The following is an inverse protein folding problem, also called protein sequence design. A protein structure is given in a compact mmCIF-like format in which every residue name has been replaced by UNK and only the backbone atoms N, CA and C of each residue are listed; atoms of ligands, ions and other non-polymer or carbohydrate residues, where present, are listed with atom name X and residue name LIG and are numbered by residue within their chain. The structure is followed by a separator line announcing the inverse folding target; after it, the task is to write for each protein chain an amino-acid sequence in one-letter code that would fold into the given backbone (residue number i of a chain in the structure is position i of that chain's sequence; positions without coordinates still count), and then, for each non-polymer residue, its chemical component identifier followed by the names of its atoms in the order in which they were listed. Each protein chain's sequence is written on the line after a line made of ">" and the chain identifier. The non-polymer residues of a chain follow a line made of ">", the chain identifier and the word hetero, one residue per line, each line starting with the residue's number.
data_IF_946429173102
#
_entry.id   IF_946429173102
#
_cell.length_a   1.000
_cell.length_b   1.000
_cell.length_c   1.000
_cell.angle_alpha   90.00
_cell.angle_beta   90.00
_cell.angle_gamma   90.00
#
_symmetry.space_group_name_H-M   'P 1'
#
loop_
_entity.id
_entity.type
_entity.pdbx_description
1 polymer ?
#
# COMPACT_ATOMS: atom_id res chain seq x y z
N UNK A 1 -9.06 -1.75 14.74
CA UNK A 1 -8.16 -2.35 15.89
C UNK A 1 -7.95 -3.37 15.64
N UNK A 2 -6.78 -4.15 14.75
CA UNK A 2 -7.27 -5.42 14.78
C UNK A 2 -6.58 -6.26 15.79
N UNK A 3 -7.66 -7.21 16.05
CA UNK A 3 -7.57 -8.30 17.13
C UNK A 3 -6.19 -9.11 17.17
N UNK A 4 -5.38 -8.59 17.50
CA UNK A 4 -4.18 -9.86 17.68
C UNK A 4 -4.29 -11.12 18.34
N UNK A 5 -4.26 -12.32 17.52
CA UNK A 5 -4.50 -13.57 18.31
C UNK A 5 -2.73 -13.68 19.03
N UNK A 6 -3.10 -13.58 20.47
CA UNK A 6 -1.37 -13.73 20.88
C UNK A 6 -1.30 -15.76 21.70
N UNK A 7 -0.16 -16.22 20.95
CA UNK A 7 0.40 -17.70 21.71
C UNK A 7 1.49 -17.77 22.22
N UNK A 8 1.87 -18.25 23.36
CA UNK A 8 3.16 -17.86 23.82
C UNK A 8 3.42 -19.32 23.95
N UNK A 9 4.91 -20.13 23.53
CA UNK A 9 5.50 -21.18 23.05
C UNK A 9 6.72 -21.21 24.01
N UNK A 10 7.25 -22.06 25.01
CA UNK A 10 7.92 -22.33 26.05
C UNK A 10 9.58 -23.07 25.34
N UNK A 11 9.27 -22.78 24.11
CA UNK A 11 10.53 -23.75 23.41
C UNK A 11 10.18 -23.50 21.99
N UNK A 12 10.87 -23.37 21.01
CA UNK A 12 11.07 -23.05 19.68
C UNK A 12 11.17 -24.52 18.89
N UNK A 13 11.03 -25.81 19.31
CA UNK A 13 10.86 -26.62 18.78
C UNK A 13 9.61 -26.70 19.11
N UNK A 14 8.63 -26.57 19.55
CA UNK A 14 7.57 -26.66 19.86
C UNK A 14 6.29 -26.06 19.38
N UNK A 15 7.16 -24.96 18.82
CA UNK A 15 5.92 -24.38 17.50
C UNK A 15 5.88 -25.08 16.48
N UNK A 16 4.07 -25.14 15.95
CA UNK A 16 3.73 -26.22 15.41
C UNK A 16 4.61 -25.66 13.50
N UNK A 17 4.30 -26.21 12.92
CA UNK A 17 4.40 -26.31 11.58
C UNK A 17 3.42 -25.06 11.12
N UNK A 18 3.99 -24.46 9.80
CA UNK A 18 3.00 -23.03 9.19
C UNK A 18 1.14 -23.80 8.95
N UNK A 19 1.73 -24.86 8.61
CA UNK A 19 0.16 -25.50 7.99
C UNK A 19 -0.83 -25.20 9.45
N UNK A 20 -0.44 -25.74 10.96
CA UNK A 20 -0.97 -26.01 12.00
C UNK A 20 -0.99 -24.36 12.72
N UNK A 21 -0.48 -23.55 12.26
CA UNK A 21 -0.56 -21.74 12.46
C UNK A 21 -1.70 -21.06 12.02
N UNK A 22 -1.71 -21.38 10.27
CA UNK A 22 -2.45 -20.83 9.49
C UNK A 22 -3.73 -20.93 9.91
N UNK A 23 -4.50 -21.47 10.31
CA UNK A 23 -6.06 -21.41 11.10
C UNK A 23 -6.35 -20.60 12.25
N UNK A 24 -5.27 -19.93 12.56
CA UNK A 24 -4.83 -19.13 13.29
C UNK A 24 -5.38 -17.46 13.11
N UNK A 25 -4.76 -17.53 11.87
CA UNK A 25 -4.51 -16.13 10.93
C UNK A 25 -5.50 -15.96 10.42
N UNK A 26 -5.79 -14.43 10.61
CA UNK A 26 -6.23 -14.48 9.11
C UNK A 26 -6.23 -12.75 8.46
N UNK A 27 -6.31 -12.32 7.42
CA UNK A 27 -5.94 -11.06 7.20
C UNK A 27 -6.47 -9.83 8.54
N UNK A 28 -7.77 -9.99 9.34
CA UNK A 28 -8.14 -8.66 10.38
C UNK A 28 -7.29 -9.50 11.81
N UNK A 29 -6.68 -10.92 11.70
CA UNK A 29 -6.48 -11.35 12.88
C UNK A 29 -4.87 -11.82 12.54
N UNK A 30 -3.71 -11.00 12.74
CA UNK A 30 -2.15 -11.96 12.59
C UNK A 30 -1.94 -12.02 14.18
N UNK A 31 -1.59 -13.38 13.69
CA UNK A 31 -0.84 -14.45 15.22
C UNK A 31 0.50 -13.43 15.54
N UNK A 32 0.43 -13.31 17.01
CA UNK A 32 1.53 -13.13 17.57
C UNK A 32 1.95 -14.55 18.49
N UNK A 33 3.73 -14.73 18.02
CA UNK A 33 4.01 -16.11 18.65
C UNK A 33 5.23 -15.42 19.73
N UNK A 34 5.17 -15.45 20.74
CA UNK A 34 5.90 -14.84 22.27
C UNK A 34 7.03 -16.21 22.92
N UNK A 35 8.13 -15.97 22.79
CA UNK A 35 9.25 -16.79 23.34
C UNK A 35 9.77 -16.22 24.78
N UNK A 36 10.20 -17.09 25.90
CA UNK A 36 10.71 -16.26 26.74
C UNK A 36 12.16 -15.80 26.30
N UNK A 37 12.52 -14.19 26.84
CA UNK A 37 13.49 -13.68 26.35
C UNK A 37 14.94 -14.94 26.24
N UNK A 38 15.33 -15.41 27.53
CA UNK A 38 16.14 -16.57 27.93
C UNK A 38 16.67 -16.81 26.10
N UNK A 39 16.20 -17.22 25.15
CA UNK A 39 16.69 -17.65 23.63
C UNK A 39 17.15 -16.99 23.54
N UNK A 40 18.61 -17.33 22.49
CA UNK A 40 19.43 -16.08 22.05
C UNK A 40 18.42 -15.77 20.62
N UNK A 41 18.84 -14.45 20.51
CA UNK A 41 18.67 -13.64 19.25
C UNK A 41 18.97 -14.36 17.97
N UNK A 42 19.93 -15.11 17.56
CA UNK A 42 20.17 -16.01 16.61
C UNK A 42 19.00 -17.39 16.33
N UNK A 43 18.51 -18.10 17.67
CA UNK A 43 17.32 -18.87 17.65
C UNK A 43 16.22 -18.18 17.34
N UNK A 44 15.88 -16.94 17.81
CA UNK A 44 14.43 -16.33 16.89
C UNK A 44 14.69 -16.06 15.82
N UNK A 45 15.38 -15.80 15.20
CA UNK A 45 15.84 -15.33 13.73
C UNK A 45 16.00 -16.41 12.94
N UNK A 46 16.67 -17.72 13.28
CA UNK A 46 16.76 -18.77 12.56
C UNK A 46 15.04 -19.75 12.20
N UNK A 47 14.28 -19.55 13.68
CA UNK A 47 12.91 -19.59 13.73
C UNK A 47 11.93 -19.14 12.33
N UNK A 48 12.49 -17.15 12.70
CA UNK A 48 11.24 -16.30 11.42
C UNK A 48 12.37 -16.98 9.79
N UNK A 49 13.21 -17.40 9.66
CA UNK A 49 13.73 -17.71 8.60
C UNK A 49 12.87 -19.08 8.25
N UNK A 50 13.10 -20.18 8.99
CA UNK A 50 12.08 -21.18 8.93
C UNK A 50 10.37 -20.74 8.64
N UNK A 51 9.97 -19.96 9.27
CA UNK A 51 8.33 -19.65 8.92
C UNK A 51 8.42 -19.10 7.73
N UNK A 52 8.88 -17.87 7.45
CA UNK A 52 9.12 -18.03 6.11
C UNK A 52 9.46 -18.70 4.87
N UNK A 53 10.24 -19.75 5.25
CA UNK A 53 10.43 -20.63 4.12
C UNK A 53 9.04 -21.52 4.03
N UNK A 54 8.05 -21.71 5.30
CA UNK A 54 7.24 -22.79 5.30
C UNK A 54 5.72 -22.05 4.91
N UNK A 55 5.55 -20.58 5.04
CA UNK A 55 3.97 -20.51 4.67
C UNK A 55 4.28 -19.99 3.40
N UNK A 56 2.68 -19.86 3.10
CA UNK A 56 3.00 -19.47 1.71
C UNK A 56 3.19 -17.90 1.38
N UNK A 57 3.15 -17.65 0.47
CA UNK A 57 3.77 -16.16 0.06
C UNK A 57 3.05 -14.82 0.60
N UNK A 58 1.68 -15.30 0.94
CA UNK A 58 0.46 -13.78 1.24
C UNK A 58 0.51 -13.99 2.41
N UNK A 59 1.44 -14.98 2.99
CA UNK A 59 1.73 -14.65 4.63
C UNK A 59 3.34 -13.79 5.08
N UNK A 60 3.23 -12.61 5.89
CA UNK A 60 4.52 -12.27 6.14
C UNK A 60 4.78 -12.36 7.77
N UNK A 61 5.95 -12.57 7.92
CA UNK A 61 6.79 -13.01 9.42
C UNK A 61 7.70 -11.37 9.84
N UNK A 62 7.22 -11.13 10.70
CA UNK A 62 7.71 -10.29 11.41
C UNK A 62 8.48 -10.25 12.71
N UNK A 63 9.74 -9.92 12.75
CA UNK A 63 10.51 -9.69 13.93
C UNK A 63 9.69 -8.54 14.94
N UNK A 64 8.62 -8.69 15.51
CA UNK A 64 8.30 -7.09 16.47
C UNK A 64 8.49 -6.84 17.55
N UNK A 65 10.29 -7.58 17.64
CA UNK A 65 10.71 -7.26 18.74
C UNK A 65 10.98 -7.79 19.99
N UNK A 66 11.56 -7.76 21.07
CA UNK A 66 11.75 -8.21 22.40
C UNK A 66 11.01 -7.37 23.85
N UNK A 67 11.34 -8.12 24.95
CA UNK A 67 10.73 -7.03 25.58
C UNK A 67 11.99 -7.83 27.16
N UNK A 68 11.81 -7.44 28.48
CA UNK A 68 12.56 -8.32 29.39
C UNK A 68 12.09 -9.82 29.40
N UNK A 69 10.87 -9.91 29.14
CA UNK A 69 10.09 -11.41 29.49
C UNK A 69 10.19 -12.51 28.67
N UNK A 70 9.98 -11.70 27.10
CA UNK A 70 9.62 -12.54 25.82
C UNK A 70 10.12 -11.71 24.62
N UNK A 71 10.65 -12.48 23.76
CA UNK A 71 10.82 -12.06 21.85
C UNK A 71 9.08 -12.55 21.14
N UNK A 72 8.97 -11.32 20.39
CA UNK A 72 7.74 -11.66 19.65
C UNK A 72 8.71 -11.80 18.23
N UNK A 73 7.25 -12.30 17.33
CA UNK A 73 7.11 -12.78 15.89
C UNK A 73 5.01 -12.13 15.78
N UNK A 74 5.51 -11.87 14.95
CA UNK A 74 4.37 -11.96 14.06
C UNK A 74 4.14 -12.17 12.89
N UNK A 75 3.25 -12.85 12.37
CA UNK A 75 2.61 -13.34 11.44
C UNK A 75 1.19 -13.04 10.77
N UNK A 76 1.04 -12.39 9.70
CA UNK A 76 -0.09 -11.38 9.10
C UNK A 76 -0.03 -12.17 7.71
N UNK A 77 -1.49 -12.21 7.55
CA UNK A 77 -2.36 -12.65 6.08
C UNK A 77 -2.17 -11.51 5.09
N UNK A 78 -1.56 -11.36 4.40
CA UNK A 78 -1.68 -10.35 2.97
C UNK A 78 -2.63 -10.68 2.17
N UNK A 79 -2.63 -9.91 0.84
CA UNK A 79 -3.35 -9.81 0.07
C UNK A 79 -2.89 -11.01 -1.08
N UNK A 80 -3.71 -12.30 -1.10
CA UNK A 80 -3.70 -13.27 -1.90
C UNK A 80 -3.53 -12.66 -3.45
N UNK A 81 -2.45 -13.12 -4.19
CA UNK A 81 -3.09 -12.84 -5.75
C UNK A 81 -3.85 -13.36 -6.40
N UNK A 82 -4.55 -14.58 -5.98
CA UNK A 82 -5.46 -14.90 -6.52
C UNK A 82 -6.80 -13.96 -6.01
N UNK A 83 -6.53 -12.92 -5.29
CA UNK A 83 -7.99 -11.60 -4.63
C UNK A 83 -7.50 -10.37 -5.64
N UNK A 84 -6.38 -10.22 -5.76
CA UNK A 84 -5.57 -9.16 -6.81
C UNK A 84 -6.09 -9.44 -8.13
N UNK A 85 -5.85 -10.69 -8.62
CA UNK A 85 -6.08 -11.06 -9.90
C UNK A 85 -7.51 -10.88 -10.19
N UNK A 86 -8.27 -11.46 -9.46
CA UNK A 86 -9.83 -11.08 -9.48
C UNK A 86 -10.31 -9.93 -9.70
N UNK A 87 -10.17 -8.52 -9.25
CA UNK A 87 -9.92 -7.20 -9.64
C UNK A 87 -8.87 -6.91 -10.66
N UNK A 88 -8.18 -7.25 -11.21
CA UNK A 88 -6.82 -6.85 -11.91
C UNK A 88 -7.69 -5.66 -12.92
N UNK A 89 -8.26 -6.69 -13.73
CA UNK A 89 -8.93 -5.50 -14.87
C UNK A 89 -9.53 -4.35 -14.61
N UNK A 90 -10.30 -4.10 -13.56
CA UNK A 90 -10.48 -2.58 -12.41
C UNK A 90 -9.71 -2.24 -12.43
N UNK A 91 -8.51 -2.44 -11.72
CA UNK A 91 -7.55 -1.95 -10.88
C UNK A 91 -6.69 -1.11 -12.22
N UNK A 92 -6.75 -1.66 -13.22
CA UNK A 92 -5.74 -1.19 -14.76
C UNK A 92 -6.75 -0.38 -15.55
N UNK A 93 -8.06 -0.45 -15.39
CA UNK A 93 -8.86 0.73 -15.81
C UNK A 93 -8.99 1.85 -14.66
N UNK A 94 -8.71 1.91 -13.56
CA UNK A 94 -8.89 3.03 -13.20
C UNK A 94 -7.44 3.60 -12.88
N UNK A 95 -6.34 2.50 -13.10
CA UNK A 95 -4.83 3.31 -13.24
C UNK A 95 -4.52 3.91 -14.21
N UNK A 96 -5.45 3.79 -15.19
CA UNK A 96 -5.09 4.27 -16.92
C UNK A 96 -5.91 5.39 -16.76
N UNK A 97 -7.38 5.36 -16.25
CA UNK A 97 -7.95 6.62 -15.83
C UNK A 97 -7.12 7.43 -15.20
N UNK A 98 -6.90 7.24 -14.16
CA UNK A 98 -6.29 7.89 -13.09
C UNK A 98 -4.73 8.66 -13.95
N UNK A 99 -4.23 8.02 -14.25
CA UNK A 99 -3.28 8.45 -15.18
C UNK A 99 -3.29 9.77 -16.36
N UNK A 100 -4.89 9.50 -16.93
CA UNK A 100 -5.15 10.54 -17.57
C UNK A 100 -5.65 11.79 -16.95
N UNK A 101 -6.34 11.66 -15.96
CA UNK A 101 -6.65 12.72 -15.02
C UNK A 101 -5.54 13.71 -14.34
N UNK A 102 -4.62 13.00 -14.36
CA UNK A 102 -3.48 13.72 -13.28
C UNK A 102 -2.76 14.42 -14.45
N UNK A 103 -2.64 13.70 -15.44
CA UNK A 103 -1.60 14.23 -16.75
C UNK A 103 -2.52 15.69 -17.40
N UNK A 104 -3.92 15.53 -17.41
CA UNK A 104 -4.89 16.59 -17.89
C UNK A 104 -5.02 17.81 -17.10
N UNK A 105 -5.13 17.62 -15.36
CA UNK A 105 -4.61 18.58 -14.80
C UNK A 105 -3.36 19.00 -14.02
N UNK A 106 -2.83 18.48 -14.48
CA UNK A 106 -0.95 19.14 -14.28
C UNK A 106 -1.58 19.81 -15.94
N UNK A 107 -1.86 19.61 -16.93
CA UNK A 107 -1.78 20.43 -18.18
C UNK A 107 -2.73 22.15 -17.56
N UNK A 108 -3.39 21.68 -17.35
CA UNK A 108 -4.90 22.72 -16.39
C UNK A 108 -3.93 23.75 -15.71
N UNK A 109 -3.40 23.04 -14.74
CA UNK A 109 -2.91 24.16 -13.49
C UNK A 109 -1.69 24.74 -14.25
N UNK A 110 -0.70 24.02 -15.37
CA UNK A 110 0.39 25.16 -15.63
C UNK A 110 -0.47 26.22 -16.87
N UNK A 111 -1.31 26.31 -17.11
CA UNK A 111 -1.69 26.35 -17.94
C UNK A 111 -2.38 28.21 -17.61
N UNK A 112 -3.11 27.76 -16.32
CA UNK A 112 -3.59 28.47 -15.00
C UNK A 112 -2.78 29.89 -14.88
N UNK A 113 -1.37 29.25 -14.40
CA UNK A 113 -0.63 29.74 -14.25
C UNK A 113 0.83 30.40 -15.36
N UNK A 114 0.20 30.52 -16.62
CA UNK A 114 1.34 30.62 -17.47
C UNK A 114 2.50 30.01 -17.65
N UNK A 115 2.89 29.04 -17.23
CA UNK A 115 4.06 28.10 -17.08
C UNK A 115 3.86 27.14 -18.37
N UNK A 116 4.92 26.30 -19.08
CA UNK A 116 4.98 24.61 -19.03
C UNK A 116 4.19 23.64 -18.51
N UNK A 117 4.01 22.62 -18.60
CA UNK A 117 3.98 21.49 -17.30
C UNK A 117 4.73 20.83 -16.65
N UNK A 118 6.03 21.32 -17.76
CA UNK A 118 7.79 20.33 -17.00
C UNK A 118 7.75 21.37 -16.10
N UNK A 119 7.66 22.15 -16.46
CA UNK A 119 8.11 23.25 -15.33
C UNK A 119 7.39 23.55 -13.91
N UNK A 120 6.45 22.99 -13.96
CA UNK A 120 5.03 22.61 -12.37
C UNK A 120 6.49 22.12 -11.15
N UNK A 121 7.28 21.11 -11.52
CA UNK A 121 8.02 21.24 -10.18
C UNK A 121 8.61 22.39 -9.56
N UNK A 122 8.83 23.00 -10.41
CA UNK A 122 10.08 24.28 -10.23
C UNK A 122 9.15 25.43 -9.35
N UNK A 123 8.26 25.08 -9.97
CA UNK A 123 7.07 26.87 -9.40
C UNK A 123 6.18 26.27 -8.67
N UNK A 124 6.04 24.89 -7.79
CA UNK A 124 5.24 24.28 -7.08
C UNK A 124 5.25 25.19 -5.91
N UNK A 125 5.46 25.81 -5.69
CA UNK A 125 5.62 26.89 -3.99
C UNK A 125 4.90 28.06 -4.65
N UNK A 126 5.17 28.34 -6.23
CA UNK A 126 4.36 29.62 -6.42
C UNK A 126 3.02 29.74 -7.62
N UNK A 127 2.85 28.62 -7.09
CA UNK A 127 1.65 28.42 -7.97
C UNK A 127 0.37 29.58 -7.29
N UNK A 128 0.35 30.54 -8.18
CA UNK A 128 -1.07 31.51 -7.66
C UNK A 128 -1.93 31.45 -8.50
N UNK A 129 -2.32 30.65 -9.03
CA UNK A 129 -3.82 30.28 -9.42
C UNK A 129 -4.15 28.54 -9.52
N UNK A 130 -5.24 28.45 -9.25
CA UNK A 130 -5.89 27.22 -9.26
C UNK A 130 -6.78 27.00 -11.21
N UNK A 131 -6.58 26.06 -11.47
CA UNK A 131 -7.92 25.84 -12.67
C UNK A 131 -9.19 25.79 -12.24
N UNK A 132 -9.76 26.76 -12.73
CA UNK A 132 -11.94 26.52 -12.76
C UNK A 132 -12.25 25.38 -11.51
N UNK A 133 -12.67 25.11 -10.89
CA UNK A 133 -13.53 24.55 -10.14
C UNK A 133 -12.27 23.37 -9.39
N UNK A 134 -11.41 23.40 -9.13
CA UNK A 134 -10.35 23.01 -8.32
C UNK A 134 -9.72 23.42 -7.40
N UNK A 135 -9.08 23.30 -6.40
CA UNK A 135 -8.51 23.54 -5.12
C UNK A 135 -6.72 22.77 -5.24
N UNK A 136 -5.78 23.83 -5.42
CA UNK A 136 -4.62 23.30 -5.13
C UNK A 136 -3.66 23.04 -3.85
N UNK A 137 -3.42 21.91 -3.78
CA UNK A 137 -2.22 21.90 -2.07
C UNK A 137 -1.19 21.03 -2.54
N UNK A 138 0.09 21.91 -2.33
CA UNK A 138 1.37 21.52 -2.83
C UNK A 138 1.96 20.67 -1.29
N UNK A 139 2.51 19.31 -1.51
CA UNK A 139 3.20 18.59 -1.01
C UNK A 139 4.59 17.78 -1.21
N UNK A 140 5.54 18.41 -0.31
CA UNK A 140 6.89 17.43 -0.73
C UNK A 140 7.21 17.40 -2.39
N UNK A 141 6.76 16.12 -2.79
CA UNK A 141 7.11 16.32 -4.65
C UNK A 141 5.46 15.98 -5.32
N UNK A 142 4.75 16.22 -4.84
CA UNK A 142 3.27 16.00 -5.27
C UNK A 142 2.36 17.51 -5.28
N UNK A 143 1.60 17.48 -5.87
CA UNK A 143 0.54 18.34 -6.24
C UNK A 143 -0.95 17.68 -5.66
N UNK A 144 -1.44 18.37 -4.87
CA UNK A 144 -2.36 17.49 -4.50
C UNK A 144 -3.91 18.45 -5.03
N UNK A 145 -4.68 17.84 -5.86
CA UNK A 145 -5.53 18.64 -6.63
C UNK A 145 -7.07 18.15 -5.96
N UNK A 146 -8.37 18.93 -5.54
CA UNK A 146 -9.76 18.61 -5.18
C UNK A 146 -10.49 18.79 -5.99
N UNK A 147 -11.66 18.48 -6.47
CA UNK A 147 -12.36 19.00 -7.30
C UNK A 147 -13.85 19.65 -6.36
N UNK A 148 -14.24 20.79 -6.47
CA UNK A 148 -14.99 21.63 -5.56
C UNK A 148 -16.53 21.27 -5.67
N UNK A 149 -17.06 20.63 -6.49
CA UNK A 149 -18.16 19.62 -7.02
C UNK A 149 -17.92 18.54 -6.23
N UNK A 150 -17.39 17.72 -6.81
CA UNK A 150 -17.42 16.26 -6.84
C UNK A 150 -16.87 15.92 -5.42
N UNK A 151 -16.27 16.32 -4.99
CA UNK A 151 -15.17 16.00 -3.76
C UNK A 151 -13.85 15.18 -4.29
N UNK A 152 -13.62 14.88 -5.49
CA UNK A 152 -12.52 13.97 -5.99
C UNK A 152 -11.07 14.40 -5.97
N UNK A 153 -10.16 14.29 -5.70
CA UNK A 153 -8.94 13.68 -4.96
C UNK A 153 -7.95 13.37 -6.30
N UNK A 154 -7.04 14.06 -7.25
CA UNK A 154 -6.21 13.94 -7.51
C UNK A 154 -4.93 13.59 -7.35
N UNK A 155 -3.86 13.04 -7.51
CA UNK A 155 -2.52 13.20 -6.79
C UNK A 155 -2.16 13.27 -8.22
N UNK A 156 -1.48 14.49 -8.48
CA UNK A 156 -0.14 14.75 -9.63
C UNK A 156 1.35 14.64 -8.89
N UNK A 157 2.33 13.71 -9.29
CA UNK A 157 3.71 13.45 -9.09
C UNK A 157 4.56 14.85 -10.34
N UNK A 158 5.00 15.18 -9.14
CA UNK A 158 6.74 16.53 -9.79
C UNK A 158 7.60 15.69 -9.84
N UNK A 159 7.37 14.47 -9.55
CA UNK A 159 8.84 13.55 -9.39
C UNK A 159 8.90 12.70 -10.85
N UNK A 160 10.13 12.58 -11.16
CA UNK A 160 10.00 11.67 -12.39
C UNK A 160 9.22 12.10 -13.81
N UNK A 161 9.40 10.97 -14.54
CA UNK A 161 8.86 10.81 -16.53
C UNK A 161 7.38 11.02 -16.38
N UNK A 162 6.62 11.35 -15.37
CA UNK A 162 5.04 11.86 -15.39
C UNK A 162 4.65 12.35 -14.54
N UNK A 163 3.15 12.72 -14.56
CA UNK A 163 2.42 13.64 -13.92
C UNK A 163 1.82 12.34 -12.55
N UNK A 164 1.59 10.93 -12.98
CA UNK A 164 0.86 9.71 -12.75
C UNK A 164 1.61 8.60 -11.66
N UNK A 165 2.52 9.61 -10.87
CA UNK A 165 3.03 8.33 -10.41
C UNK A 165 2.08 7.28 -9.47
N UNK A 166 1.82 5.96 -9.46
CA UNK A 166 1.05 5.19 -8.74
C UNK A 166 1.79 4.87 -7.47
N UNK A 167 1.25 5.74 -6.48
CA UNK A 167 1.50 5.78 -5.20
C UNK A 167 0.38 5.12 -4.45
N UNK A 168 0.33 4.13 -3.70
CA UNK A 168 -0.68 3.21 -3.29
C UNK A 168 -1.95 4.17 -2.11
N UNK A 169 -1.04 4.76 -1.47
CA UNK A 169 -2.23 5.97 -0.68
C UNK A 169 -2.85 6.76 -1.39
N UNK A 170 -2.44 7.19 -2.52
CA UNK A 170 -2.96 8.25 -3.22
C UNK A 170 -3.57 7.44 -4.08
N UNK A 171 -3.53 6.42 -4.71
CA UNK A 171 -4.39 6.12 -5.76
C UNK A 171 -5.89 5.30 -5.12
N UNK A 172 -5.18 4.74 -3.96
CA UNK A 172 -6.46 4.18 -3.30
C UNK A 172 -7.37 5.27 -2.78
N UNK A 173 -6.75 6.99 -2.44
CA UNK A 173 -8.24 7.89 -2.32
C UNK A 173 -8.15 8.45 -3.78
N UNK A 174 -7.45 8.41 -5.02
CA UNK A 174 -8.51 8.25 -6.36
C UNK A 174 -9.86 7.93 -6.01
N UNK A 175 -9.28 6.19 -5.96
CA UNK A 175 -10.94 5.46 -5.75
C UNK A 175 -12.01 5.42 -5.03
N UNK A 176 -11.40 6.12 -3.81
CA UNK A 176 -12.90 6.74 -2.62
C UNK A 176 -13.05 7.56 -2.96
N UNK A 177 -12.47 8.32 -3.72
CA UNK A 177 -13.27 9.71 -4.11
C UNK A 177 -13.62 10.28 -5.47
N UNK A 178 -12.72 9.59 -6.35
CA UNK A 178 -13.45 9.60 -8.21
C UNK A 178 -15.20 8.95 -8.07
N UNK A 179 -16.34 9.73 -8.74
CA UNK A 179 -17.38 9.16 -8.79
C UNK A 179 -17.57 7.86 -10.00
N UNK A 180 -17.98 6.45 -9.36
CA UNK A 180 -17.75 5.63 -10.44
C UNK A 180 -16.63 4.63 -10.35
N UNK A 181 -16.19 4.54 -9.33
CA UNK A 181 -14.93 4.07 -8.80
C UNK A 181 -15.28 3.69 -7.10
N UNK A 182 -15.21 2.37 -6.47
CA UNK A 182 -15.15 1.84 -5.68
C UNK A 182 -13.37 1.05 -5.13
N UNK A 183 -13.13 0.97 -4.03
CA UNK A 183 -12.08 0.34 -3.18
C UNK A 183 -12.76 -0.96 -3.56
N UNK A 184 -11.79 -1.96 -3.91
CA UNK A 184 -12.55 -3.39 -3.91
C UNK A 184 -12.39 -3.71 -2.30
N UNK A 185 -13.70 -4.68 -2.01
CA UNK A 185 -13.66 -4.73 -0.43
C UNK A 185 -13.07 -5.60 -0.08
N UNK A 186 -12.08 -6.53 -0.55
CA UNK A 186 -10.86 -7.10 -0.19
C UNK A 186 -9.75 -6.66 0.22
N UNK A 187 -9.72 -5.45 -0.10
CA UNK A 187 -8.45 -4.01 0.19
C UNK A 187 -8.90 -3.78 2.09
N UNK A 188 -8.90 -4.60 2.84
CA UNK A 188 -8.65 -4.10 4.25
C UNK A 188 -7.90 -3.11 5.00
N UNK A 189 -6.54 -3.35 4.02
CA UNK A 189 -5.42 -2.52 4.33
C UNK A 189 -5.09 -1.61 3.43
N UNK A 190 -5.75 -1.15 3.07
CA UNK A 190 -6.25 0.01 1.62
C UNK A 190 -4.45 0.02 1.00
N UNK A 191 -3.97 0.80 1.81
CA UNK A 191 -2.28 1.32 1.53
C UNK A 191 -1.45 0.25 0.98
N UNK A 192 -0.91 -0.43 2.12
CA UNK A 192 -0.51 -1.82 1.81
C UNK A 192 -0.92 -2.81 1.37
N UNK A 193 -2.09 -2.79 0.92
CA UNK A 193 -2.84 -3.99 -0.07
C UNK A 193 -2.93 -3.60 -1.85
N UNK A 194 -2.28 -2.12 -1.39
CA UNK A 194 -2.43 -1.71 -2.77
C UNK A 194 -0.86 -1.68 -3.68
N UNK A 195 0.01 -1.45 -2.46
CA UNK A 195 1.32 -1.60 -3.09
C UNK A 195 1.87 -3.11 -3.10
N UNK A 196 1.16 -3.90 -2.80
CA UNK A 196 1.14 -5.33 -2.79
C UNK A 196 0.81 -5.95 -4.25
N UNK A 197 -0.80 -5.12 -4.46
CA UNK A 197 -1.23 -5.41 -5.61
C UNK A 197 -0.35 -4.61 -6.92
N UNK A 198 0.14 -3.95 -6.83
CA UNK A 198 1.13 -3.17 -7.76
C UNK A 198 2.16 -4.14 -7.82
N UNK A 199 2.78 -4.78 -7.27
CA UNK A 199 3.60 -6.13 -7.01
C UNK A 199 3.16 -6.88 -7.65
N UNK A 200 2.35 -7.72 -7.44
CA UNK A 200 1.50 -8.90 -8.23
C UNK A 200 0.72 -8.07 -9.52
N UNK A 201 0.76 -7.10 -10.02
CA UNK A 201 0.07 -6.59 -11.19
C UNK A 201 1.13 -6.45 -12.21
N UNK A 202 2.38 -6.15 -11.99
CA UNK A 202 3.76 -6.11 -12.22
C UNK A 202 4.17 -7.12 -12.79
N UNK A 203 4.35 -8.23 -11.85
CA UNK A 203 4.87 -9.37 -11.86
C UNK A 203 3.73 -10.28 -13.39
N UNK A 204 2.45 -10.18 -13.19
CA UNK A 204 1.98 -11.03 -13.76
C UNK A 204 1.94 -10.14 -15.25
N UNK A 205 1.98 -8.99 -16.10
CA UNK A 205 2.70 -8.69 -16.83
C UNK A 205 1.48 -7.45 -17.02
N UNK A 206 0.61 -7.41 -16.26
CA UNK A 206 -0.39 -6.32 -16.37
C UNK A 206 -0.75 -4.91 -16.47
N UNK A 207 0.51 -4.48 -15.93
CA UNK A 207 1.10 -3.15 -16.26
C UNK A 207 2.49 -2.95 -15.90
N UNK A 208 2.79 -1.93 -16.41
CA UNK A 208 4.37 -1.28 -15.84
C UNK A 208 4.21 -0.05 -14.73
N UNK A 209 4.39 -0.73 -13.29
CA UNK A 209 4.46 0.49 -12.78
C UNK A 209 5.73 1.55 -13.05
N UNK A 210 5.35 2.61 -13.83
CA UNK A 210 6.10 4.38 -13.74
C UNK A 210 7.40 4.47 -13.08
#
# INVERSE_FOLDING_TARGET
>A
MNEIVTKTWFSPSKIPSGDRLIPFISREKPLMIRFPALFSARLVEDHINWLKEELPEHYEVVDAGSTSMFHRITIAQLISEDEVMAVADALVAAAIRFARDATELAYRVAEANGIEADALAEHMFTLDHSPEGWDLFPHGKHLRCSDLESGQEVEISLAGNGFAMLDAEFFCRYLETTPGFELPEQFLDPAADMERAFDILERNGKFRGG
#
